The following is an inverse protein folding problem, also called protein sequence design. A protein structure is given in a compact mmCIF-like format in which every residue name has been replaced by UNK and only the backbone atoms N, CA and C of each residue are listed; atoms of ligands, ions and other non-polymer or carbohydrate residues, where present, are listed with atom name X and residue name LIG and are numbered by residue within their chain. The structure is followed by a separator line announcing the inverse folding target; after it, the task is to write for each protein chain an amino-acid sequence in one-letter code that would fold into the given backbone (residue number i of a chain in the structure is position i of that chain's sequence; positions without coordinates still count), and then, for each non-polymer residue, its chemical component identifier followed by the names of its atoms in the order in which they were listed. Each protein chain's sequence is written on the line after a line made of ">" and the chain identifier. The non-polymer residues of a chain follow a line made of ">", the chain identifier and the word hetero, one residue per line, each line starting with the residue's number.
data_IF_761853844107
#
_entry.id   IF_761853844107
#
_cell.length_a   1.000
_cell.length_b   1.000
_cell.length_c   1.000
_cell.angle_alpha   90.00
_cell.angle_beta   90.00
_cell.angle_gamma   90.00
#
_symmetry.space_group_name_H-M   'P 1'
#
loop_
_entity.id
_entity.type
_entity.pdbx_description
1 polymer ?
#
# COMPACT_ATOMS: atom_id res chain seq x y z
N UNK A 1 27.39 -13.66 0.47
CA UNK A 1 27.51 -14.12 1.91
C UNK A 1 25.87 -13.02 2.02
N UNK A 2 24.53 -13.69 2.71
CA UNK A 2 23.99 -12.96 3.03
C UNK A 2 23.78 -11.80 3.97
N UNK A 3 23.64 -10.58 3.86
CA UNK A 3 23.78 -9.35 4.73
C UNK A 3 23.08 -10.49 5.98
N UNK A 4 23.47 -9.05 7.11
CA UNK A 4 22.84 -9.68 8.72
C UNK A 4 21.67 -9.55 8.62
N UNK A 5 20.96 -8.72 8.02
CA UNK A 5 19.16 -8.80 7.62
C UNK A 5 19.32 -9.65 7.02
N UNK A 6 20.02 -10.63 6.54
CA UNK A 6 19.23 -12.27 5.74
C UNK A 6 19.81 -13.02 6.00
N UNK A 7 20.39 -12.87 7.29
CA UNK A 7 20.69 -14.18 7.78
C UNK A 7 19.46 -15.22 9.04
N UNK A 8 18.66 -14.42 8.85
CA UNK A 8 17.55 -14.53 9.76
C UNK A 8 16.36 -15.18 8.66
N UNK A 9 15.84 -16.90 8.91
CA UNK A 9 14.59 -17.35 8.23
C UNK A 9 13.30 -16.57 8.46
N UNK A 10 12.41 -16.66 7.50
CA UNK A 10 11.07 -16.01 8.00
C UNK A 10 10.84 -16.96 9.70
N UNK A 11 11.02 -18.19 9.69
CA UNK A 11 11.00 -18.97 10.84
C UNK A 11 11.56 -18.43 12.43
N UNK A 12 12.99 -18.00 11.80
CA UNK A 12 14.00 -17.48 12.80
C UNK A 12 13.28 -16.33 13.43
N UNK A 13 12.79 -15.01 11.89
CA UNK A 13 12.03 -13.86 12.82
C UNK A 13 10.65 -14.14 13.50
N UNK A 14 9.99 -15.17 12.88
CA UNK A 14 8.55 -15.06 13.91
C UNK A 14 8.75 -15.99 15.05
N UNK A 15 9.54 -16.79 15.22
CA UNK A 15 10.02 -17.29 16.55
C UNK A 15 10.66 -15.95 17.82
N UNK A 16 11.76 -15.11 17.00
CA UNK A 16 12.02 -14.27 17.90
C UNK A 16 10.63 -13.04 18.44
N UNK A 17 9.93 -12.67 17.27
CA UNK A 17 8.98 -12.19 17.62
C UNK A 17 7.67 -12.81 19.37
N UNK A 18 7.62 -13.88 18.59
CA UNK A 18 6.97 -14.59 19.78
C UNK A 18 5.62 -14.02 20.06
N UNK A 19 5.00 -14.11 18.63
CA UNK A 19 3.35 -13.59 18.80
C UNK A 19 3.38 -12.07 19.16
N UNK A 20 4.32 -11.62 19.46
CA UNK A 20 4.30 -9.84 19.31
C UNK A 20 3.83 -9.39 17.66
N UNK A 21 3.26 -8.16 18.13
CA UNK A 21 2.82 -7.40 16.83
C UNK A 21 3.77 -6.95 15.68
N UNK A 22 3.99 -7.24 14.27
CA UNK A 22 4.49 -6.39 13.55
C UNK A 22 4.16 -6.06 12.91
N UNK A 23 4.39 -4.65 11.94
CA UNK A 23 4.04 -4.48 10.55
C UNK A 23 5.02 -4.94 10.01
N UNK A 24 5.35 -6.19 8.98
CA UNK A 24 5.96 -6.48 8.03
C UNK A 24 5.46 -5.27 6.53
N UNK A 25 6.69 -4.38 6.00
CA UNK A 25 6.60 -4.00 4.91
C UNK A 25 7.74 -4.73 3.61
N UNK A 26 7.06 -4.47 2.61
CA UNK A 26 7.42 -5.61 1.40
C UNK A 26 7.58 -7.10 1.59
N UNK A 27 5.86 -7.30 2.12
CA UNK A 27 5.96 -8.60 2.57
C UNK A 27 5.79 -9.36 1.05
N UNK A 28 5.58 -8.86 -0.38
CA UNK A 28 5.78 -9.12 -1.37
C UNK A 28 7.34 -9.96 -1.51
N UNK A 29 8.40 -9.64 -0.87
CA UNK A 29 9.26 -10.20 -0.56
C UNK A 29 10.21 -9.43 -2.49
N UNK A 30 9.68 -9.06 -3.29
CA UNK A 30 10.34 -8.39 -4.17
C UNK A 30 11.03 -6.97 -4.35
N UNK A 31 10.49 -6.36 -3.84
CA UNK A 31 10.34 -4.78 -3.76
C UNK A 31 12.00 -3.98 -3.03
N UNK A 32 12.33 -5.23 -2.31
CA UNK A 32 12.77 -4.91 -1.01
C UNK A 32 13.73 -5.92 -0.56
N UNK A 33 12.55 -6.91 0.35
CA UNK A 33 12.61 -8.26 0.90
C UNK A 33 14.43 -8.20 0.93
N UNK A 34 14.40 -9.02 1.80
CA UNK A 34 15.85 -9.52 1.92
C UNK A 34 15.21 -11.46 1.31
N UNK A 35 14.38 -11.79 1.41
CA UNK A 35 14.29 -13.53 1.30
C UNK A 35 12.85 -13.14 0.50
N UNK A 36 13.02 -13.68 -0.75
CA UNK A 36 12.11 -13.93 -1.53
C UNK A 36 10.98 -14.96 -0.62
N UNK A 37 10.92 -15.62 0.29
CA UNK A 37 9.67 -16.61 0.91
C UNK A 37 9.43 -15.45 2.03
N UNK A 38 9.61 -13.95 2.34
CA UNK A 38 8.82 -13.21 3.23
C UNK A 38 7.58 -13.14 3.07
N UNK A 39 6.79 -13.52 2.36
CA UNK A 39 5.69 -13.56 1.90
C UNK A 39 4.77 -14.65 2.52
N UNK A 40 5.50 -15.50 2.71
CA UNK A 40 4.70 -16.65 4.33
C UNK A 40 4.52 -16.03 5.11
N UNK A 41 5.12 -15.06 5.73
CA UNK A 41 4.22 -14.02 7.05
C UNK A 41 3.36 -13.15 6.57
N UNK A 42 2.39 -13.07 5.42
CA UNK A 42 1.52 -12.18 5.01
C UNK A 42 0.21 -12.89 5.69
N UNK A 43 0.26 -14.00 6.05
CA UNK A 43 -1.38 -15.44 6.67
C UNK A 43 -0.57 -15.06 8.45
N UNK A 44 -0.01 -14.92 9.17
CA UNK A 44 0.37 -14.96 9.94
C UNK A 44 -0.09 -13.90 10.85
N UNK A 45 -0.89 -14.59 12.16
CA UNK A 45 -1.66 -13.93 13.03
C UNK A 45 -1.51 -12.45 13.90
N UNK A 46 -0.34 -12.53 14.19
CA UNK A 46 0.34 -11.31 14.04
C UNK A 46 1.09 -10.32 13.53
N UNK A 47 0.85 -10.53 12.35
CA UNK A 47 1.77 -10.02 11.31
C UNK A 47 0.49 -9.42 10.31
N UNK A 48 0.75 -8.00 10.54
CA UNK A 48 0.16 -7.00 9.73
C UNK A 48 1.10 -6.86 8.00
N UNK A 49 0.67 -7.49 7.09
CA UNK A 49 1.34 -7.00 5.83
C UNK A 49 1.00 -6.13 4.99
N UNK A 50 2.32 -5.52 4.52
CA UNK A 50 1.85 -4.29 3.80
C UNK A 50 2.97 -4.66 2.07
N UNK A 51 1.94 -4.30 1.42
CA UNK A 51 3.34 -4.35 -0.40
C UNK A 51 3.17 -2.91 -0.88
N UNK A 52 4.31 -3.06 -1.29
CA UNK A 52 4.45 -1.81 -2.31
C UNK A 52 4.28 -1.54 -3.28
N UNK A 53 3.99 -0.08 -4.12
CA UNK A 53 3.38 -0.23 -5.35
C UNK A 53 3.67 -0.67 -6.62
N UNK A 54 5.34 -0.72 -6.52
CA UNK A 54 6.43 -0.98 -7.61
C UNK A 54 5.94 -2.27 -8.31
N UNK A 55 5.64 -3.02 -7.52
CA UNK A 55 4.81 -5.04 -7.69
C UNK A 55 3.57 -4.44 -8.26
N UNK A 56 2.34 -3.31 -8.38
CA UNK A 56 1.37 -3.58 -8.40
C UNK A 56 0.72 -3.11 -9.91
N UNK A 57 0.00 -3.32 -10.44
CA UNK A 57 -0.61 -4.81 -10.47
C UNK A 57 0.46 -5.51 -11.41
N UNK A 58 0.19 -6.69 -10.64
CA UNK A 58 1.34 -7.83 -11.61
C UNK A 58 1.09 -7.75 -13.35
N UNK A 59 1.62 -7.11 -14.10
CA UNK A 59 1.71 -6.82 -15.56
C UNK A 59 3.13 -7.58 -16.05
N UNK A 60 2.65 -6.95 -17.66
CA UNK A 60 3.61 -8.32 -18.46
C UNK A 60 5.27 -7.78 -18.47
N UNK A 61 5.34 -6.97 -18.24
CA UNK A 61 6.77 -6.28 -17.79
C UNK A 61 7.48 -6.18 -16.27
N UNK A 62 6.44 -6.64 -15.76
CA UNK A 62 6.74 -6.12 -14.06
C UNK A 62 7.97 -6.83 -13.62
N UNK A 63 8.19 -8.28 -14.16
CA UNK A 63 9.53 -8.50 -13.81
C UNK A 63 10.49 -8.43 -14.60
N UNK A 64 10.78 -7.61 -15.47
CA UNK A 64 11.62 -6.88 -16.39
C UNK A 64 11.80 -5.35 -15.39
N UNK A 65 10.90 -5.08 -15.41
CA UNK A 65 11.08 -3.29 -14.94
C UNK A 65 11.55 -3.44 -13.13
N UNK A 66 10.97 -4.88 -12.67
CA UNK A 66 11.87 -4.73 -10.97
C UNK A 66 13.31 -5.28 -11.12
N UNK A 67 13.51 -6.07 -12.21
CA UNK A 67 14.64 -6.68 -12.48
C UNK A 67 15.94 -4.97 -12.12
N UNK A 68 15.19 -4.35 -13.26
CA UNK A 68 15.69 -2.98 -13.39
C UNK A 68 15.97 -1.78 -12.17
N UNK A 69 14.75 -2.14 -11.64
CA UNK A 69 14.86 -1.45 -10.65
C UNK A 69 16.10 -1.89 -9.72
N UNK A 70 15.75 -3.20 -8.98
CA UNK A 70 16.64 -3.59 -8.35
C UNK A 70 18.01 -3.10 -8.60
N UNK A 71 18.74 -3.62 -9.81
CA UNK A 71 19.68 -3.36 -10.33
C UNK A 71 19.68 -1.86 -9.96
N UNK A 72 19.27 -0.53 -9.93
CA UNK A 72 19.41 0.60 -9.86
C UNK A 72 19.90 1.20 -8.61
N UNK A 73 18.27 0.79 -7.62
CA UNK A 73 18.06 0.91 -6.24
C UNK A 73 19.67 0.50 -5.50
N UNK A 74 19.82 -1.05 -5.84
CA UNK A 74 21.11 -1.30 -4.78
C UNK A 74 22.63 -1.21 -5.61
N UNK A 75 22.46 -0.21 -6.54
CA UNK A 75 23.68 0.07 -6.92
C UNK A 75 24.26 -1.61 -7.73
N UNK A 76 23.89 -2.45 -8.54
CA UNK A 76 24.39 -3.64 -8.35
C UNK A 76 24.61 -3.54 -9.90
N UNK A 77 25.97 -4.30 -10.02
CA UNK A 77 26.64 -4.31 -11.27
C UNK A 77 26.66 -5.40 -11.76
N UNK A 78 25.67 -5.57 -13.22
CA UNK A 78 25.04 -6.74 -13.98
C UNK A 78 26.24 -7.58 -14.20
N UNK A 79 27.35 -6.66 -14.59
CA UNK A 79 28.56 -7.81 -14.94
C UNK A 79 28.77 -8.52 -14.42
N UNK A 80 28.78 -8.38 -12.46
CA UNK A 80 29.29 -9.32 -11.66
C UNK A 80 28.29 -10.17 -11.52
N UNK A 81 28.71 -11.64 -12.08
CA UNK A 81 27.47 -12.99 -11.93
C UNK A 81 26.81 -13.13 -10.29
N UNK A 82 27.39 -12.17 -9.56
CA UNK A 82 26.68 -12.49 -8.10
C UNK A 82 25.81 -12.07 -8.08
N UNK A 83 26.15 -10.42 -7.96
CA UNK A 83 25.04 -8.92 -8.35
C UNK A 83 23.53 -9.63 -9.47
N UNK A 84 23.86 -9.97 -10.32
CA UNK A 84 22.91 -10.32 -11.44
C UNK A 84 22.41 -11.52 -10.82
N UNK A 85 23.02 -12.41 -9.99
CA UNK A 85 22.29 -13.75 -9.40
C UNK A 85 21.06 -13.00 -7.98
N UNK A 86 21.58 -12.31 -7.57
CA UNK A 86 21.28 -11.85 -6.29
C UNK A 86 20.06 -11.08 -7.18
N UNK A 87 20.08 -10.11 -7.80
CA UNK A 87 18.52 -9.45 -8.45
C UNK A 87 17.44 -10.71 -9.24
N UNK A 88 18.08 -11.83 -9.72
CA UNK A 88 17.22 -12.65 -10.33
C UNK A 88 16.14 -13.32 -9.47
N UNK A 89 17.17 -14.19 -8.16
CA UNK A 89 16.53 -14.07 -7.02
C UNK A 89 15.65 -13.70 -6.29
N UNK A 90 15.73 -12.03 -6.37
CA UNK A 90 14.36 -11.68 -5.56
C UNK A 90 12.72 -11.49 -6.71
N UNK A 91 13.57 -11.54 -8.00
CA UNK A 91 12.37 -11.12 -8.95
C UNK A 91 11.58 -12.50 -9.39
N UNK A 92 10.75 -13.02 -8.78
CA UNK A 92 10.01 -13.96 -9.10
C UNK A 92 8.63 -13.84 -9.57
N UNK A 93 7.87 -14.09 -10.52
CA UNK A 93 6.86 -14.15 -11.85
C UNK A 93 5.65 -14.57 -10.37
N UNK A 94 6.12 -15.69 -9.80
CA UNK A 94 5.32 -16.58 -9.17
C UNK A 94 4.31 -15.65 -7.57
N UNK A 95 5.69 -15.15 -7.49
CA UNK A 95 5.34 -14.33 -6.14
C UNK A 95 4.44 -13.21 -6.22
N UNK A 96 4.80 -12.57 -7.59
CA UNK A 96 4.15 -11.11 -8.05
C UNK A 96 2.46 -11.13 -8.40
N UNK A 97 2.33 -12.74 -9.20
CA UNK A 97 1.01 -12.90 -9.14
C UNK A 97 0.19 -13.35 -8.07
N UNK A 98 0.91 -14.22 -7.06
CA UNK A 98 0.19 -14.10 -5.84
C UNK A 98 -0.07 -13.26 -4.93
N UNK A 99 0.83 -12.30 -4.87
CA UNK A 99 0.33 -11.07 -4.26
C UNK A 99 -0.54 -10.53 -4.94
N UNK A 100 -1.18 -10.45 -5.87
CA UNK A 100 -2.08 -9.46 -6.14
C UNK A 100 -3.46 -10.54 -5.62
N UNK A 101 -3.73 -11.77 -5.92
CA UNK A 101 -4.53 -12.94 -4.95
C UNK A 101 -4.76 -12.38 -3.38
N UNK A 102 -3.72 -12.44 -2.79
CA UNK A 102 -3.48 -11.94 -1.56
C UNK A 102 -4.10 -11.10 -0.89
N UNK A 103 -4.10 -10.14 -1.83
CA UNK A 103 -4.85 -8.65 -1.59
C UNK A 103 -6.23 -8.73 -1.57
N UNK A 104 -6.68 -9.32 -3.35
CA UNK A 104 -7.86 -9.64 -3.27
C UNK A 104 -8.23 -10.21 -1.96
N UNK A 105 -8.07 -11.53 -1.66
CA UNK A 105 -8.38 -12.23 -0.49
C UNK A 105 -8.36 -11.49 0.87
N UNK A 106 -7.81 -10.39 0.85
CA UNK A 106 -7.64 -9.42 2.30
C UNK A 106 -6.99 -10.19 3.21
N UNK A 107 -5.86 -10.95 2.76
CA UNK A 107 -4.63 -11.63 3.54
C UNK A 107 -3.62 -10.08 4.04
N UNK A 108 -3.24 -9.40 2.45
CA UNK A 108 -2.30 -8.39 3.03
C UNK A 108 -3.41 -7.39 3.21
N UNK A 109 -2.78 -6.14 3.98
CA UNK A 109 -4.13 -5.46 4.48
C UNK A 109 -3.67 -4.31 3.82
N UNK A 110 -2.92 -3.79 3.87
CA UNK A 110 -2.25 -2.39 3.78
C UNK A 110 -1.21 -2.09 2.29
N UNK A 111 -1.79 -1.04 1.75
CA UNK A 111 -0.63 -0.64 0.42
C UNK A 111 0.40 0.27 0.85
N UNK A 112 1.35 0.24 0.06
CA UNK A 112 1.98 1.60 0.70
C UNK A 112 2.90 1.72 -1.00
N UNK A 113 3.59 2.84 -0.83
CA UNK A 113 4.77 3.52 -2.09
C UNK A 113 6.00 2.92 -2.04
N UNK A 114 5.97 2.92 -0.78
CA UNK A 114 7.88 2.84 -0.78
C UNK A 114 8.70 4.34 -1.40
N UNK A 115 8.35 5.16 -1.56
CA UNK A 115 8.36 6.75 -1.93
C UNK A 115 10.03 6.77 -1.21
N UNK A 116 10.97 7.17 -1.74
CA UNK A 116 12.14 7.70 -1.89
C UNK A 116 13.29 6.33 -1.83
N UNK A 117 12.32 5.20 -2.14
CA UNK A 117 13.14 4.09 -1.95
C UNK A 117 12.96 3.59 -3.49
N UNK A 118 12.25 2.56 -4.16
CA UNK A 118 12.06 1.91 -5.36
C UNK A 118 10.84 2.77 -5.57
N UNK A 119 9.49 3.33 -4.69
CA UNK A 119 8.37 3.66 -5.21
C UNK A 119 7.78 5.19 -5.11
N UNK A 120 6.47 5.49 -6.07
CA UNK A 120 5.93 6.84 -5.96
C UNK A 120 5.07 6.80 -5.25
N UNK A 121 4.60 7.99 -4.43
CA UNK A 121 3.36 8.20 -3.38
C UNK A 121 2.28 8.27 -4.19
N UNK A 122 2.50 9.00 -5.15
CA UNK A 122 1.28 9.47 -5.94
C UNK A 122 0.72 8.51 -6.93
N UNK A 123 1.44 7.38 -6.96
CA UNK A 123 0.86 6.44 -7.79
C UNK A 123 0.46 5.40 -6.83
N UNK A 124 0.42 5.60 -5.64
CA UNK A 124 -0.44 4.08 -4.53
C UNK A 124 -1.09 3.75 -4.60
N UNK A 125 -2.61 5.22 -4.66
CA UNK A 125 -3.77 5.32 -4.95
C UNK A 125 -3.99 4.30 -6.53
N UNK A 126 -3.07 5.19 -7.37
CA UNK A 126 -4.15 4.48 -9.02
C UNK A 126 -3.79 3.23 -8.55
N UNK A 127 -2.50 2.76 -8.69
CA UNK A 127 -1.75 0.94 -8.52
C UNK A 127 -2.84 -0.16 -7.66
N UNK A 128 -3.09 0.14 -6.37
CA UNK A 128 -4.06 -0.30 -5.51
C UNK A 128 -5.42 -0.88 -6.30
N UNK A 129 -5.95 0.79 -6.70
CA UNK A 129 -7.09 0.09 -7.95
C UNK A 129 -7.25 -0.26 -9.16
N UNK A 130 -6.23 -0.23 -9.93
CA UNK A 130 -5.29 -1.06 -11.19
C UNK A 130 -5.67 -2.31 -10.69
N UNK A 131 -4.85 -2.95 -9.89
CA UNK A 131 -4.88 -4.05 -8.72
C UNK A 131 -6.47 -4.75 -8.71
N UNK A 132 -7.20 -3.80 -8.66
CA UNK A 132 -8.55 -3.96 -7.84
C UNK A 132 -9.08 -4.30 -9.22
N UNK A 133 -9.04 -3.58 -10.20
CA UNK A 133 -9.55 -3.67 -11.37
C UNK A 133 -9.16 -5.17 -12.53
N UNK A 134 -7.89 -5.48 -12.04
CA UNK A 134 -7.71 -6.27 -12.94
C UNK A 134 -8.09 -8.10 -12.02
N UNK A 135 -8.22 -7.76 -10.42
CA UNK A 135 -8.95 -8.78 -10.15
C UNK A 135 -10.29 -9.11 -9.88
N UNK A 136 -11.07 -8.20 -10.47
CA UNK A 136 -12.24 -8.32 -10.84
C UNK A 136 -12.41 -8.66 -12.59
N UNK A 137 -11.78 -8.21 -13.12
CA UNK A 137 -11.79 -9.32 -14.55
C UNK A 137 -11.29 -10.92 -14.45
N UNK A 138 -10.41 -10.61 -13.10
CA UNK A 138 -9.71 -12.49 -13.61
C UNK A 138 -10.62 -13.27 -12.80
N UNK A 139 -10.88 -13.04 -11.51
CA UNK A 139 -11.97 -13.68 -10.70
C UNK A 139 -12.97 -13.54 -10.38
N UNK A 140 -13.90 -12.62 -11.41
CA UNK A 140 -15.22 -12.24 -10.92
C UNK A 140 -15.36 -11.09 -9.72
N UNK A 141 -16.94 -10.61 -9.39
CA UNK A 141 -16.60 -9.73 -8.39
C UNK A 141 -16.99 -10.23 -7.11
N UNK A 142 -16.84 -9.32 -5.87
CA UNK A 142 -16.73 -9.95 -4.77
C UNK A 142 -18.35 -10.23 -4.29
N UNK A 143 -18.52 -10.63 -3.32
CA UNK A 143 -20.00 -10.34 -2.59
C UNK A 143 -19.54 -9.97 -1.24
N UNK A 144 -21.46 -9.35 -1.02
CA UNK A 144 -20.76 -8.81 0.18
C UNK A 144 -20.72 -9.44 1.38
N UNK A 145 -19.90 -10.71 1.49
CA UNK A 145 -19.19 -11.95 2.23
C UNK A 145 -17.84 -11.43 2.10
N UNK A 146 -17.49 -10.87 0.73
CA UNK A 146 -16.08 -11.07 0.36
C UNK A 146 -15.62 -12.51 0.14
N UNK A 147 -16.60 -13.05 -0.83
CA UNK A 147 -16.32 -14.69 -2.00
C UNK A 147 -16.33 -13.91 -3.12
N UNK A 148 -15.97 -15.09 -3.83
CA UNK A 148 -16.09 -14.68 -4.99
C UNK A 148 -17.62 -15.20 -5.87
N UNK A 149 -18.32 -14.38 -6.34
CA UNK A 149 -19.85 -14.20 -6.73
C UNK A 149 -19.43 -15.04 -8.19
N UNK A 150 -20.74 -15.80 -8.34
CA UNK A 150 -20.90 -16.42 -9.86
C UNK A 150 -21.91 -15.69 -10.66
N UNK A 151 -22.64 -15.11 -10.55
CA UNK A 151 -23.51 -14.08 -10.84
C UNK A 151 -22.74 -12.68 -10.75
N UNK A 152 -22.96 -11.56 -11.87
CA UNK A 152 -22.57 -10.64 -12.10
C UNK A 152 -23.71 -9.71 -11.35
N UNK A 153 -23.79 -9.54 -10.45
CA UNK A 153 -24.39 -8.34 -9.60
C UNK A 153 -24.74 -6.98 -9.91
N UNK A 154 -23.79 -6.58 -10.93
CA UNK A 154 -23.34 -5.52 -11.67
C UNK A 154 -22.38 -4.45 -11.18
N UNK A 155 -22.30 -4.33 -9.60
CA UNK A 155 -21.41 -3.85 -8.65
C UNK A 155 -20.10 -4.75 -8.18
N UNK A 156 -19.64 -4.13 -7.85
CA UNK A 156 -18.55 -4.52 -6.82
C UNK A 156 -17.62 -4.04 -5.73
N UNK A 157 -19.05 -3.19 -5.36
CA UNK A 157 -18.45 -2.33 -4.06
C UNK A 157 -17.85 -2.66 -2.86
N UNK A 158 -18.25 -4.32 -2.58
CA UNK A 158 -17.03 -4.83 -1.45
C UNK A 158 -15.75 -4.71 -1.93
N UNK A 159 -15.85 -5.39 -3.39
CA UNK A 159 -14.25 -4.76 -3.58
C UNK A 159 -13.54 -3.50 -3.47
N UNK A 160 -14.06 -2.66 -3.69
CA UNK A 160 -13.74 -1.28 -3.49
C UNK A 160 -13.53 -0.55 -2.91
N UNK A 161 -14.71 -1.16 -1.29
CA UNK A 161 -14.05 -1.03 0.10
C UNK A 161 -12.75 -1.81 0.79
N UNK A 162 -12.88 -2.94 0.14
CA UNK A 162 -11.78 -3.65 0.73
C UNK A 162 -10.36 -3.15 0.35
N UNK A 163 -10.27 -2.59 -1.18
CA UNK A 163 -9.31 -2.10 -1.51
C UNK A 163 -8.97 -0.12 -0.91
N UNK A 164 -10.20 0.60 -0.90
CA UNK A 164 -10.37 1.83 0.01
C UNK A 164 -9.55 1.64 1.56
N UNK A 165 -10.07 0.57 2.45
CA UNK A 165 -9.64 0.02 3.77
C UNK A 165 -8.01 0.25 3.69
N UNK A 166 -7.42 -0.55 2.48
CA UNK A 166 -5.78 -0.54 2.64
C UNK A 166 -5.18 1.06 2.66
N UNK A 167 -5.55 1.51 1.53
CA UNK A 167 -5.32 2.94 1.78
C UNK A 167 -5.81 3.69 2.66
N UNK A 168 -6.50 3.45 3.90
CA UNK A 168 -7.56 4.65 4.63
C UNK A 168 -6.91 4.10 6.00
N UNK A 169 -8.20 3.29 6.27
CA UNK A 169 -8.00 3.04 8.01
C UNK A 169 -7.67 1.89 8.27
N UNK A 170 -6.81 0.98 7.70
CA UNK A 170 -5.90 0.00 7.95
C UNK A 170 -4.66 0.39 7.92
N UNK A 171 -4.04 1.15 7.90
CA UNK A 171 -2.83 2.19 8.06
C UNK A 171 -3.30 2.89 9.11
N UNK A 172 -3.95 3.34 9.20
CA UNK A 172 -4.48 3.94 10.26
C UNK A 172 -4.33 3.34 11.62
N UNK A 173 -5.15 2.27 11.36
CA UNK A 173 -5.06 0.82 12.46
C UNK A 173 -3.84 0.68 12.97
N UNK A 174 -2.88 0.29 12.04
CA UNK A 174 -1.76 -0.06 12.42
C UNK A 174 -0.73 0.49 12.70
N UNK A 175 -0.48 1.95 12.59
CA UNK A 175 0.13 3.15 13.26
C UNK A 175 -0.30 3.56 14.31
N UNK A 176 -1.47 3.43 14.65
CA UNK A 176 -2.22 4.04 16.08
C UNK A 176 -2.63 5.27 16.14
N UNK A 177 -3.36 5.90 14.61
CA UNK A 177 -3.96 6.84 14.79
C UNK A 177 -5.63 7.19 14.08
N UNK A 178 -5.83 6.19 13.73
CA UNK A 178 -7.10 5.59 13.50
C UNK A 178 -8.26 6.63 14.27
N UNK A 179 -8.09 7.33 15.39
CA UNK A 179 -8.82 8.00 16.51
C UNK A 179 -9.03 9.10 15.45
N UNK A 180 -7.97 9.78 14.55
CA UNK A 180 -7.74 10.85 13.92
C UNK A 180 -8.34 11.09 12.65
N UNK A 181 -7.70 10.10 11.97
CA UNK A 181 -7.87 9.71 10.49
C UNK A 181 -7.83 8.27 9.89
N UNK A 182 -8.15 8.47 8.74
CA UNK A 182 -8.74 7.05 7.99
C UNK A 182 -9.98 6.60 7.74
N UNK A 183 -10.80 7.42 8.48
CA UNK A 183 -12.16 6.86 8.39
C UNK A 183 -13.22 8.59 8.23
N UNK A 184 -14.13 8.62 7.42
CA UNK A 184 -15.19 9.87 7.49
C UNK A 184 -16.19 9.55 8.78
N UNK A 185 -15.32 10.29 9.97
CA UNK A 185 -16.37 10.14 10.77
C UNK A 185 -15.85 11.57 11.61
N UNK A 186 -17.39 11.92 12.65
CA UNK A 186 -17.22 12.99 13.17
C UNK A 186 -16.38 13.09 14.40
N UNK A 187 -15.31 13.95 14.72
CA UNK A 187 -14.17 14.85 15.23
C UNK A 187 -12.88 14.12 14.70
N UNK A 188 -12.96 13.19 13.48
CA UNK A 188 -11.96 12.94 12.89
C UNK A 188 -11.39 14.20 11.96
N UNK A 189 -10.15 14.30 11.16
CA UNK A 189 -9.43 15.40 10.32
C UNK A 189 -10.67 15.18 9.03
N UNK A 190 -10.62 16.02 8.47
CA UNK A 190 -11.26 16.20 7.23
C UNK A 190 -10.47 16.32 6.16
N UNK A 191 -9.89 14.76 6.11
CA UNK A 191 -8.95 14.36 5.15
C UNK A 191 -9.77 13.78 4.18
N UNK A 192 -10.54 14.57 2.99
CA UNK A 192 -11.41 14.20 1.98
C UNK A 192 -11.23 14.33 1.02
N UNK A 193 -11.30 13.15 -0.34
CA UNK A 193 -11.05 12.86 -1.55
C UNK A 193 -11.98 12.75 -2.34
N UNK A 194 -12.75 13.56 -3.43
CA UNK A 194 -13.15 13.91 -4.12
C UNK A 194 -12.99 13.03 -5.84
N UNK A 195 -14.06 12.33 -5.90
CA UNK A 195 -14.09 11.86 -7.69
C UNK A 195 -14.65 11.78 -8.27
N UNK A 196 -14.79 12.09 -9.80
CA UNK A 196 -16.16 12.03 -10.57
C UNK A 196 -15.54 10.30 -10.94
N UNK A 197 -16.93 9.52 -10.45
CA UNK A 197 -16.97 7.96 -10.38
C UNK A 197 -16.44 7.67 -11.77
N UNK A 198 -16.48 8.13 -12.89
CA UNK A 198 -15.19 7.59 -14.15
C UNK A 198 -14.20 7.66 -13.94
N UNK A 199 -13.52 8.72 -13.16
CA UNK A 199 -11.97 8.89 -12.45
C UNK A 199 -11.94 8.26 -11.09
N UNK A 200 -12.52 7.37 -11.06
CA UNK A 200 -12.33 6.70 -9.26
C UNK A 200 -11.04 6.36 -9.10
N UNK A 201 -9.90 6.63 -8.15
CA UNK A 201 -8.82 6.11 -8.02
C UNK A 201 -7.78 6.22 -8.56
N UNK A 202 -7.75 6.79 -9.88
CA UNK A 202 -6.98 7.34 -10.75
C UNK A 202 -6.68 9.39 -11.00
N UNK A 203 -8.08 10.02 -10.88
CA UNK A 203 -7.60 11.27 -11.05
C UNK A 203 -8.81 11.96 -10.05
N UNK A 204 -8.13 12.47 -8.67
CA UNK A 204 -8.94 13.15 -8.04
C UNK A 204 -9.45 14.57 -8.48
N UNK A 205 -10.85 14.62 -7.78
CA UNK A 205 -11.61 16.13 -8.60
C UNK A 205 -10.94 17.01 -7.50
N UNK A 206 -11.04 17.04 -6.51
CA UNK A 206 -10.52 17.73 -5.07
C UNK A 206 -9.90 17.11 -3.90
N UNK A 207 -9.06 17.28 -3.35
CA UNK A 207 -8.32 16.48 -2.28
C UNK A 207 -8.37 17.68 -1.04
N UNK A 208 -9.20 17.21 -0.18
CA UNK A 208 -9.29 18.26 1.27
C UNK A 208 -7.99 17.95 2.19
N UNK A 209 -7.36 18.58 2.81
CA UNK A 209 -6.57 18.60 3.86
C UNK A 209 -7.01 19.31 5.13
N UNK A 210 -8.09 18.81 6.23
CA UNK A 210 -8.30 19.17 7.44
C UNK A 210 -9.42 20.30 7.18
N UNK A 211 -10.13 19.57 5.97
CA UNK A 211 -11.32 20.33 5.02
C UNK A 211 -10.93 21.79 4.48
N UNK A 212 -9.37 21.88 4.07
CA UNK A 212 -9.09 23.27 3.28
C UNK A 212 -8.21 22.55 1.81
N UNK A 213 -8.95 22.94 0.80
CA UNK A 213 -8.43 22.50 -0.71
C UNK A 213 -6.77 22.31 -0.95
N UNK A 214 -6.64 21.44 -0.79
CA UNK A 214 -4.80 20.83 -1.21
C UNK A 214 -4.73 20.86 -1.85
N UNK A 215 -5.62 19.64 -3.54
CA UNK A 215 -5.25 19.47 -4.51
C UNK A 215 -6.19 19.76 -5.35
N UNK A 216 -6.67 20.32 -6.12
CA UNK A 216 -7.92 19.99 -7.35
C UNK A 216 -7.25 19.84 -8.64
N UNK A 217 -8.20 19.72 -9.83
CA UNK A 217 -8.25 20.01 -10.88
C UNK A 217 -8.23 21.74 -11.44
N UNK A 218 -7.12 22.04 -11.65
CA UNK A 218 -7.38 23.61 -12.20
C UNK A 218 -8.14 23.83 -13.68
N UNK A 219 -8.78 24.36 -13.41
CA UNK A 219 -9.35 24.84 -14.92
C UNK A 219 -8.74 26.07 -15.11
N UNK A 220 -7.72 26.23 -16.29
CA UNK A 220 -7.70 27.11 -16.91
C UNK A 220 -8.18 27.86 -18.47
N UNK A 221 -9.19 28.54 -18.03
CA UNK A 221 -9.94 29.13 -18.92
C UNK A 221 -9.20 28.69 -20.34
N UNK A 222 -8.24 29.05 -20.61
CA UNK A 222 -7.03 29.24 -21.59
C UNK A 222 -5.89 27.70 -21.94
N UNK A 223 -6.01 26.84 -20.67
CA UNK A 223 -6.03 26.03 -21.01
C UNK A 223 -6.96 24.85 -21.94
N UNK A 224 -6.08 24.10 -22.87
CA UNK A 224 -6.34 23.04 -23.62
C UNK A 224 -6.42 21.79 -23.04
N UNK A 225 -6.33 21.64 -21.75
CA UNK A 225 -6.08 20.08 -21.27
C UNK A 225 -6.69 20.28 -19.89
N UNK A 226 -7.70 19.74 -19.05
CA UNK A 226 -7.10 19.62 -17.40
C UNK A 226 -6.14 19.25 -16.91
N UNK A 227 -5.63 20.06 -16.47
CA UNK A 227 -4.43 19.98 -15.53
C UNK A 227 -5.25 18.98 -13.96
N UNK A 228 -4.12 18.28 -13.37
CA UNK A 228 -4.19 17.80 -11.74
C UNK A 228 -2.62 18.55 -11.13
N UNK A 229 -2.65 19.51 -10.78
CA UNK A 229 -1.96 20.13 -9.92
C UNK A 229 -1.75 20.32 -8.34
N UNK A 230 -1.20 20.26 -7.30
CA UNK A 230 -1.11 20.48 -6.41
C UNK A 230 -1.40 21.95 -6.35
N UNK A 231 -2.37 22.02 -5.84
CA UNK A 231 -2.57 23.51 -5.32
C UNK A 231 -1.38 24.12 -4.72
N UNK A 232 -0.58 24.76 -4.80
CA UNK A 232 0.69 25.48 -4.51
C UNK A 232 -0.41 26.99 -3.95
N UNK A 233 -0.71 26.37 -2.38
CA UNK A 233 -0.59 27.87 -1.91
C UNK A 233 0.07 28.50 -1.94
N UNK A 234 0.48 29.74 -2.39
CA UNK A 234 1.60 30.46 -2.13
C UNK A 234 0.31 31.76 -1.22
N UNK A 235 1.02 32.51 -1.15
CA UNK A 235 0.65 33.89 -0.07
C UNK A 235 -0.61 34.39 -0.55
N UNK A 236 -0.90 34.10 -1.86
CA UNK A 236 -2.52 34.80 -1.66
C UNK A 236 -3.50 33.96 -1.32
N UNK A 237 -3.39 32.54 -1.30
CA UNK A 237 -4.35 31.21 -1.38
C UNK A 237 -4.24 31.27 0.60
N UNK A 238 -4.19 32.05 1.03
CA UNK A 238 -3.42 31.57 2.81
C UNK A 238 -2.83 30.77 3.20
N UNK A 239 -1.95 30.09 2.46
CA UNK A 239 -0.12 29.50 2.85
C UNK A 239 0.52 30.20 3.70
N UNK A 240 0.06 31.23 4.15
CA UNK A 240 0.88 32.24 4.97
C UNK A 240 0.86 31.65 6.74
N UNK A 241 2.17 32.42 7.11
CA UNK A 241 2.05 31.64 8.51
C UNK A 241 2.29 30.44 9.39
N UNK A 242 0.79 30.31 9.71
CA UNK A 242 0.42 28.68 10.35
C UNK A 242 -0.31 27.73 9.91
N UNK A 243 -1.02 27.80 8.53
CA UNK A 243 -2.04 27.08 8.00
C UNK A 243 -1.46 25.93 7.51
N UNK A 244 0.09 25.02 7.23
CA UNK A 244 0.37 24.38 7.04
C UNK A 244 0.58 23.57 8.62
N UNK A 245 1.03 24.15 9.75
CA UNK A 245 0.76 23.65 10.78
C UNK A 245 -0.84 23.19 11.48
N UNK A 246 -1.48 24.38 11.11
CA UNK A 246 -3.29 24.07 11.16
C UNK A 246 -3.57 23.23 10.69
N UNK A 247 -3.47 22.56 9.48
CA UNK A 247 -4.30 21.27 8.77
C UNK A 247 -3.32 20.59 8.78
N UNK A 248 -2.42 20.29 10.03
CA UNK A 248 -2.00 18.89 10.14
C UNK A 248 -1.77 18.59 11.31
N UNK A 249 -1.56 16.93 11.35
CA UNK A 249 -0.94 16.71 13.42
C UNK A 249 0.52 16.08 13.05
N UNK A 250 0.91 16.09 14.36
CA UNK A 250 2.39 15.41 14.58
C UNK A 250 1.71 14.22 15.41
N UNK A 251 1.59 13.08 15.21
CA UNK A 251 1.74 11.96 15.72
C UNK A 251 3.26 11.86 16.48
N UNK A 252 2.99 11.39 17.84
CA UNK A 252 3.76 11.26 18.48
C UNK A 252 3.89 9.96 19.88
N UNK A 253 4.65 9.68 20.79
CA UNK A 253 4.03 8.77 22.07
C UNK A 253 3.64 9.61 23.14
N UNK A 254 2.76 9.17 23.59
CA UNK A 254 1.88 9.76 24.83
C UNK A 254 2.92 10.69 25.85
N UNK A 255 4.05 10.32 26.29
CA UNK A 255 5.15 10.57 26.82
C UNK A 255 5.34 12.07 25.93
N UNK A 256 5.60 11.96 24.93
CA UNK A 256 5.78 13.76 24.19
C UNK A 256 4.64 14.53 24.02
N UNK A 257 3.73 14.02 23.92
CA UNK A 257 2.43 15.13 24.42
C UNK A 257 2.01 15.44 25.64
N UNK A 258 3.08 14.48 26.69
CA UNK A 258 2.97 15.30 27.95
C UNK A 258 3.79 16.52 28.52
N UNK A 259 5.22 15.88 27.95
CA UNK A 259 6.69 16.47 27.79
C UNK A 259 6.83 17.88 26.42
N UNK A 260 5.47 18.19 26.17
CA UNK A 260 5.80 19.04 24.44
C UNK A 260 6.80 20.35 24.22
N UNK A 261 6.98 20.59 25.22
CA UNK A 261 7.94 21.69 25.34
C UNK A 261 9.48 21.50 24.54
N UNK A 262 9.59 20.50 24.38
CA UNK A 262 11.09 19.35 23.51
C UNK A 262 10.87 19.77 22.40
N UNK A 263 9.72 19.57 22.03
CA UNK A 263 9.54 19.33 20.11
C UNK A 263 9.25 20.36 19.70
N UNK A 264 10.02 21.31 18.45
CA UNK A 264 10.15 21.78 17.99
C UNK A 264 9.23 22.22 16.85
N UNK A 265 7.98 21.97 16.85
CA UNK A 265 6.44 21.78 15.72
C UNK A 265 5.47 23.08 16.42
N UNK A 266 5.19 23.37 15.65
CA UNK A 266 3.71 24.03 15.52
C UNK A 266 2.50 23.61 15.33
N UNK A 267 2.55 22.38 14.98
CA UNK A 267 1.67 21.13 15.03
C UNK A 267 1.30 20.55 16.32
N UNK A 268 -0.55 20.44 16.33
CA UNK A 268 -1.08 19.93 17.12
C UNK A 268 -0.64 18.88 17.35
N UNK A 269 0.32 18.27 18.46
CA UNK A 269 0.25 17.00 19.28
C UNK A 269 -0.59 15.86 19.25
N UNK A 270 -0.79 14.71 18.83
CA UNK A 270 -1.71 13.53 18.95
C UNK A 270 -0.92 12.41 19.38
N UNK A 271 -1.20 11.94 20.50
CA UNK A 271 -0.47 10.52 21.20
C UNK A 271 -1.07 9.16 20.02
N UNK A 272 0.13 8.73 19.43
CA UNK A 272 -0.20 6.81 19.08
C UNK A 272 -0.79 6.22 19.86
N UNK A 273 -2.29 5.30 19.75
CA UNK A 273 -2.65 4.38 20.36
C UNK A 273 -2.45 3.16 20.16
N UNK A 274 -3.43 2.06 20.56
CA UNK A 274 -3.41 0.86 20.20
C UNK A 274 -2.48 0.57 19.88
N UNK A 275 -1.26 0.78 19.17
CA UNK A 275 -0.42 0.05 18.53
C UNK A 275 -0.03 -1.78 18.78
N UNK A 276 -0.22 -2.15 20.07
CA UNK A 276 -0.13 -3.52 20.47
C UNK A 276 -1.22 -4.10 20.39
N UNK A 277 -0.92 -5.83 20.87
CA UNK A 277 -1.92 -6.83 20.89
C UNK A 277 -2.72 -6.39 19.36
N UNK A 278 -2.11 -5.69 18.51
CA UNK A 278 -3.02 -5.92 16.89
C UNK A 278 -3.16 -6.94 16.00
N UNK A 279 -3.60 -6.98 14.97
CA UNK A 279 -2.91 -8.10 13.58
C UNK A 279 -3.63 -7.98 12.95
N UNK A 280 -3.80 -8.94 11.89
CA UNK A 280 -4.70 -8.88 10.50
C UNK A 280 -6.22 -8.92 11.11
N UNK A 281 -6.55 -9.39 12.09
CA UNK A 281 -7.70 -9.45 12.56
C UNK A 281 -8.43 -8.19 12.78
N UNK A 282 -7.24 -7.16 12.89
CA UNK A 282 -8.23 -5.63 12.67
C UNK A 282 -7.78 -4.88 11.84
N UNK A 283 -7.75 -5.40 10.79
CA UNK A 283 -7.70 -5.01 9.77
C UNK A 283 -9.34 -4.87 8.89
N UNK A 284 -9.84 -3.71 8.99
CA UNK A 284 -11.49 -3.43 8.09
C UNK A 284 -11.43 -4.04 6.78
N UNK A 285 -12.13 -5.17 6.21
CA UNK A 285 -12.31 -6.14 5.46
C UNK A 285 -10.95 -6.98 4.41
N UNK A 286 -10.05 -7.31 5.31
CA UNK A 286 -8.73 -7.64 5.04
C UNK A 286 -8.53 -8.41 6.18
N UNK A 287 -9.46 -9.13 7.18
CA UNK A 287 -9.15 -10.08 8.39
C UNK A 287 -8.49 -11.34 8.06
N UNK A 288 -8.23 -11.66 6.98
CA UNK A 288 -8.01 -13.33 6.72
C UNK A 288 -6.76 -13.26 6.78
N UNK A 289 -6.30 -15.03 7.77
CA UNK A 289 -5.22 -15.26 7.57
C UNK A 289 -5.09 -16.31 7.20
N UNK A 290 -4.07 -17.18 7.20
CA UNK A 290 -3.93 -18.99 6.78
C UNK A 290 -2.40 -19.05 6.55
N UNK A 291 -2.38 -20.17 6.34
CA UNK A 291 -0.72 -20.74 5.55
C UNK A 291 -0.39 -20.50 5.08
N UNK A 292 0.38 -19.20 4.26
CA UNK A 292 0.78 -19.00 2.97
C UNK A 292 2.54 -20.22 2.92
N UNK A 293 2.31 -20.66 1.76
CA UNK A 293 3.74 -20.97 1.85
C UNK A 293 4.39 -20.62 0.19
N UNK A 294 5.17 -20.92 0.33
CA UNK A 294 6.55 -20.34 -0.79
C UNK A 294 7.18 -21.54 -1.06
N UNK A 295 7.42 -21.99 -2.82
CA UNK A 295 8.14 -22.99 -2.98
C UNK A 295 9.58 -22.55 -3.63
N UNK A 296 10.38 -22.88 -2.69
CA UNK A 296 12.08 -21.90 -2.76
C UNK A 296 13.06 -21.94 -4.14
N UNK A 297 12.21 -23.08 -5.23
CA UNK A 297 12.82 -23.08 -6.64
C UNK A 297 12.04 -22.10 -7.82
N UNK A 298 10.79 -22.36 -7.56
CA UNK A 298 9.72 -21.92 -8.29
C UNK A 298 9.21 -20.55 -8.15
N UNK A 299 9.33 -19.81 -7.22
CA UNK A 299 8.19 -19.39 -6.17
C UNK A 299 6.79 -18.95 -6.55
N UNK A 300 6.21 -20.20 -6.72
CA UNK A 300 4.93 -20.75 -6.61
C UNK A 300 3.94 -20.66 -5.29
N UNK A 301 3.28 -20.02 -5.12
CA UNK A 301 2.43 -19.25 -3.51
C UNK A 301 1.19 -20.80 -3.50
N UNK A 302 0.85 -20.74 -2.11
CA UNK A 302 -0.48 -21.52 -2.14
C UNK A 302 -0.47 -20.82 -0.88
N UNK A 303 -2.37 -21.03 -0.75
CA UNK A 303 -2.87 -20.35 0.85
C UNK A 303 -3.38 -21.56 1.15
N UNK A 304 -3.21 -22.14 2.46
CA UNK A 304 -3.75 -23.36 3.22
C UNK A 304 -3.84 -24.51 1.98
N UNK A 305 -2.68 -24.73 1.52
CA UNK A 305 -2.65 -25.60 0.34
C UNK A 305 -2.79 -25.18 -1.12
N UNK A 306 -4.11 -24.47 -1.36
CA UNK A 306 -4.62 -23.89 -2.70
C UNK A 306 -3.67 -23.32 -3.20
N UNK A 307 -3.07 -23.33 -4.29
CA UNK A 307 -2.36 -22.78 -5.38
C UNK A 307 -2.77 -21.06 -5.88
N UNK A 308 -2.29 -20.06 -5.38
CA UNK A 308 -2.61 -18.48 -5.64
C UNK A 308 -1.91 -18.42 -7.44
N UNK A 309 -2.37 -18.74 -8.28
CA UNK A 309 -1.66 -17.85 -9.60
C UNK A 309 -2.67 -16.78 -10.12
N UNK A 310 -2.17 -16.08 -10.53
CA UNK A 310 -2.61 -15.03 -11.38
C UNK A 310 -2.03 -14.49 -12.51
N UNK A 311 -2.39 -14.10 -13.96
CA UNK A 311 -1.91 -13.79 -15.29
C UNK A 311 -0.90 -12.65 -15.36
N UNK A 312 0.03 -12.34 -15.25
CA UNK A 312 0.20 -10.86 -15.87
C UNK A 312 -0.88 -9.80 -16.64
N UNK A 313 -0.92 -8.66 -16.55
CA UNK A 313 -2.09 -8.02 -17.36
C UNK A 313 -1.12 -7.52 -18.33
N UNK A 314 -1.97 -7.33 -19.56
CA UNK A 314 -0.97 -6.76 -20.69
C UNK A 314 -1.79 -5.30 -20.88
N UNK A 315 -2.66 -5.22 -19.71
CA UNK A 315 -3.26 -3.47 -19.80
C UNK A 315 -3.73 -2.89 -18.47
N UNK A 316 -4.15 -1.64 -18.08
CA UNK A 316 -4.97 -1.41 -16.88
C UNK A 316 -5.23 0.15 -17.46
N UNK A 317 -6.69 -0.11 -16.73
CA UNK A 317 -7.44 1.18 -17.20
C UNK A 317 -6.92 2.45 -16.75
N UNK A 318 -6.97 3.63 -17.20
CA UNK A 318 -6.68 5.06 -16.88
C UNK A 318 -5.38 5.30 -16.35
N UNK A 319 -4.37 4.29 -16.58
CA UNK A 319 -2.95 4.34 -16.39
C UNK A 319 -2.28 5.87 -16.43
N UNK A 320 -2.71 6.19 -17.90
CA UNK A 320 -2.19 7.80 -18.54
C UNK A 320 -2.61 8.82 -18.05
N UNK A 321 -4.18 8.96 -17.20
CA UNK A 321 -4.58 10.11 -17.01
C UNK A 321 -3.98 10.21 -15.58
N UNK A 322 -3.22 9.34 -14.47
CA UNK A 322 -2.52 10.14 -13.55
C UNK A 322 -1.23 11.12 -13.87
N UNK A 323 -0.18 11.24 -14.77
CA UNK A 323 0.83 11.70 -15.12
C UNK A 323 -0.05 12.74 -16.33
N UNK A 324 -0.67 13.04 -16.35
CA UNK A 324 -0.93 14.54 -17.40
C UNK A 324 -1.51 15.77 -16.38
#
# INVERSE_FOLDING_TARGET
>A
MPRASECLSVEDTLRVLDGRTIHAFHIEGCGGGHVPNVLKMAGVPNVIGSSTNPTLPFGRDAVAEHYGMIVSAHDLKVDLPGDAAMARDRIRAGTMGAEDVLHDLGVIGITSSDAQGMGRAGETVRRTFAMAGKMKAELGPLDGEGSYGTEASGDDNERVLRYMAKLTINPAIAHGFAHEVGSIEVGKLADIVLWWPQYFGAKPQLVLKAGFPAYGVTGDPNASTDRCEPLVLGPQFGAHGATAADISVAFVAEAAVRNGDQMPTRRRRVAVRGTRGIGPGNMLRNARTGTVDVHPGTGLVSLDGEPLVSAPTDSVSLSRLYFL
#
